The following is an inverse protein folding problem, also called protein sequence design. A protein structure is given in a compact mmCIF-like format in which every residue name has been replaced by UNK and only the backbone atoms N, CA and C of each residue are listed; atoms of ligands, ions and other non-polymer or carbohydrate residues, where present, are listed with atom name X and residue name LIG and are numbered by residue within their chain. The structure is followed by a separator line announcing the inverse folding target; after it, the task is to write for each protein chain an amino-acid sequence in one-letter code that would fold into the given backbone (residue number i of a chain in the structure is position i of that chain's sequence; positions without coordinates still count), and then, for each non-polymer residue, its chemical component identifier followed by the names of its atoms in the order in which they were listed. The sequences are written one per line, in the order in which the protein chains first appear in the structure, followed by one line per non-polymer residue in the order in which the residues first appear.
data_IF_319743527997
#
_entry.id   IF_319743527997
#
_cell.length_a   1.000
_cell.length_b   1.000
_cell.length_c   1.000
_cell.angle_alpha   90.00
_cell.angle_beta   90.00
_cell.angle_gamma   90.00
#
_symmetry.space_group_name_H-M   'P 1'
#
loop_
_entity.id
_entity.type
_entity.pdbx_description
1 polymer ?
#
# COMPACT_ATOMS: atom_id res chain seq x y z
N UNK A 1 -15.77 -11.44 -5.56
CA UNK A 1 -16.67 -11.68 -3.88
C UNK A 1 -15.75 -10.75 -3.70
N UNK A 2 -15.96 -9.38 -3.03
CA UNK A 2 -15.19 -8.33 -2.40
C UNK A 2 -15.12 -8.75 -0.65
N UNK A 3 -14.64 -8.30 0.21
CA UNK A 3 -14.32 -8.19 1.64
C UNK A 3 -15.92 -8.41 2.38
N UNK A 4 -16.66 -8.87 2.99
CA UNK A 4 -17.44 -8.84 3.77
C UNK A 4 -17.08 -7.63 4.95
N UNK A 5 -18.36 -6.99 5.35
CA UNK A 5 -18.06 -6.18 6.14
C UNK A 5 -16.78 -5.85 7.81
N UNK A 6 -17.21 -7.01 8.13
CA UNK A 6 -16.41 -7.67 9.43
C UNK A 6 -14.38 -7.64 8.85
N UNK A 7 -14.41 -8.46 8.00
CA UNK A 7 -13.25 -9.07 7.55
C UNK A 7 -12.61 -7.38 6.60
N UNK A 8 -13.61 -6.38 6.08
CA UNK A 8 -12.84 -5.19 5.69
C UNK A 8 -12.51 -4.28 6.97
N UNK A 9 -13.14 -4.07 7.96
CA UNK A 9 -12.88 -3.35 9.38
C UNK A 9 -12.15 -3.80 10.04
N UNK A 10 -11.66 -5.38 10.00
CA UNK A 10 -10.17 -5.61 10.18
C UNK A 10 -9.15 -5.55 9.67
N UNK A 11 -9.32 -5.36 7.98
CA UNK A 11 -8.17 -5.29 7.23
C UNK A 11 -8.19 -4.11 7.23
N UNK A 12 -8.81 -3.23 7.60
CA UNK A 12 -8.85 -1.81 7.45
C UNK A 12 -8.34 -0.76 8.95
N UNK A 13 -8.52 -1.81 9.57
CA UNK A 13 -8.15 -1.50 11.26
C UNK A 13 -6.27 -1.66 11.28
N UNK A 14 -5.96 -3.13 10.51
CA UNK A 14 -4.69 -3.43 10.65
C UNK A 14 -3.55 -2.90 9.62
N UNK A 15 -4.14 -2.44 8.39
CA UNK A 15 -3.70 -1.47 7.76
C UNK A 15 -3.10 0.01 8.24
N UNK A 16 -4.28 0.52 8.52
CA UNK A 16 -4.22 1.72 8.94
C UNK A 16 -3.37 1.96 10.63
N UNK A 17 -2.79 0.63 11.09
CA UNK A 17 -1.93 0.61 12.14
C UNK A 17 -0.51 0.91 11.63
N UNK A 18 -0.72 -0.32 10.62
CA UNK A 18 0.58 -0.26 9.65
C UNK A 18 1.17 1.12 8.82
N UNK A 19 0.49 1.62 8.20
CA UNK A 19 0.52 2.91 7.71
C UNK A 19 0.41 4.34 8.73
N UNK A 20 -0.18 3.95 9.76
CA UNK A 20 0.96 4.73 11.29
C UNK A 20 2.06 4.85 11.61
N UNK A 21 2.36 3.40 11.61
CA UNK A 21 3.87 3.41 11.98
C UNK A 21 5.12 3.85 10.99
N UNK A 22 4.68 4.12 9.79
CA UNK A 22 5.89 4.63 9.03
C UNK A 22 5.42 6.03 8.23
N UNK A 23 4.57 6.28 8.83
CA UNK A 23 4.38 7.69 8.38
C UNK A 23 5.09 9.00 8.93
N UNK A 24 5.69 9.51 7.69
CA UNK A 24 6.77 10.52 8.21
C UNK A 24 5.99 11.51 9.28
N UNK A 25 6.67 12.66 9.74
CA UNK A 25 6.44 13.31 10.99
C UNK A 25 5.52 14.63 10.55
N UNK A 26 4.54 15.07 11.03
CA UNK A 26 3.92 16.33 10.43
C UNK A 26 3.80 17.24 9.55
N UNK A 27 5.35 17.67 10.28
CA UNK A 27 6.05 18.61 9.14
C UNK A 27 6.43 18.01 7.72
N UNK A 28 6.97 17.03 7.39
CA UNK A 28 7.04 16.07 6.36
C UNK A 28 5.90 15.80 5.56
N UNK A 29 4.45 15.18 6.26
CA UNK A 29 3.25 15.12 4.91
C UNK A 29 2.96 15.92 4.31
N UNK A 30 3.27 17.41 4.59
CA UNK A 30 3.09 18.43 3.19
C UNK A 30 3.65 18.00 2.02
N UNK A 31 5.00 17.79 1.86
CA UNK A 31 5.66 16.80 1.24
C UNK A 31 5.67 15.70 0.44
N UNK A 32 5.71 14.57 1.80
CA UNK A 32 5.25 13.70 1.29
C UNK A 32 4.41 12.86 2.64
N UNK A 33 3.45 12.39 1.86
CA UNK A 33 2.89 11.62 2.69
C UNK A 33 2.36 10.13 2.87
N UNK A 34 2.37 8.96 3.37
CA UNK A 34 2.36 7.82 2.68
C UNK A 34 0.35 7.34 3.01
N UNK A 35 -0.26 6.82 1.70
CA UNK A 35 -1.62 6.72 1.68
C UNK A 35 -2.08 5.43 1.36
N UNK A 36 -3.42 4.59 1.81
CA UNK A 36 -3.46 3.60 0.87
C UNK A 36 -5.13 3.78 1.09
N UNK A 37 -5.47 2.65 0.11
CA UNK A 37 -7.10 2.74 -0.49
C UNK A 37 -7.28 0.98 -0.74
N UNK A 38 -8.39 0.62 0.24
CA UNK A 38 -8.81 -0.48 0.19
C UNK A 38 -10.24 -0.77 -1.04
N UNK A 39 -10.24 -1.84 -2.54
CA UNK A 39 -11.06 -1.55 -3.11
C UNK A 39 -11.18 -3.32 -3.23
N UNK A 40 -12.55 -3.80 -2.89
CA UNK A 40 -12.94 -4.74 -2.44
C UNK A 40 -11.62 -5.90 -1.61
N UNK A 41 -11.24 -6.65 -2.04
CA UNK A 41 -9.59 -6.97 -1.88
C UNK A 41 -8.53 -7.13 -1.86
N UNK A 42 -8.39 -5.76 -2.49
CA UNK A 42 -7.03 -5.31 -3.18
C UNK A 42 -6.72 -4.03 -2.03
N UNK A 43 -5.31 -3.93 -1.54
CA UNK A 43 -4.70 -2.52 -0.59
C UNK A 43 -3.73 -1.96 -1.90
N UNK A 44 -4.31 -1.01 -2.06
CA UNK A 44 -3.41 -0.19 -3.24
C UNK A 44 -2.79 0.57 -1.64
N UNK A 45 -1.08 0.75 -1.92
CA UNK A 45 -0.27 1.85 -0.63
C UNK A 45 0.65 2.47 -1.79
N UNK A 46 1.40 3.87 -1.72
CA UNK A 46 1.01 4.80 -2.29
C UNK A 46 1.86 5.61 -1.56
N UNK A 47 2.66 6.69 -2.51
CA UNK A 47 3.08 8.05 -1.68
C UNK A 47 2.33 8.99 -2.07
N UNK A 48 1.54 9.88 -1.46
CA UNK A 48 1.51 11.22 -2.11
C UNK A 48 1.93 12.17 -1.87
N UNK A 49 2.40 12.82 -3.09
CA UNK A 49 3.42 14.06 -3.18
C UNK A 49 2.77 15.23 -3.99
N UNK A 50 2.98 16.63 -3.79
CA UNK A 50 2.96 17.62 -4.65
C UNK A 50 3.36 17.40 -5.79
N UNK A 51 2.95 17.85 -7.14
CA UNK A 51 3.03 18.08 -8.35
C UNK A 51 4.20 18.69 -8.44
N UNK A 52 5.55 18.14 -9.43
CA UNK A 52 6.35 18.98 -9.74
C UNK A 52 5.66 19.89 -10.70
N UNK A 53 5.84 21.34 -10.62
CA UNK A 53 5.52 22.32 -11.38
C UNK A 53 3.74 22.59 -11.43
N UNK A 54 3.05 21.61 -10.57
CA UNK A 54 1.73 21.61 -10.25
C UNK A 54 1.21 22.70 -10.16
N UNK A 55 0.07 22.36 -9.84
CA UNK A 55 -0.86 23.95 -9.35
C UNK A 55 -0.96 23.85 -7.67
N UNK A 56 -1.07 24.82 -6.95
CA UNK A 56 -0.62 25.16 -5.52
C UNK A 56 -1.72 24.01 -4.96
N UNK A 57 -1.53 23.07 -4.57
CA UNK A 57 -2.48 22.18 -3.43
C UNK A 57 -2.66 20.62 -4.80
N UNK A 58 -2.19 21.07 -5.88
CA UNK A 58 -2.49 19.80 -6.32
C UNK A 58 -1.24 18.25 -6.25
N UNK A 59 -1.41 17.32 -5.47
CA UNK A 59 -1.06 16.39 -5.39
C UNK A 59 -1.02 15.29 -6.62
N UNK A 60 -0.72 14.07 -6.65
CA UNK A 60 -0.26 12.89 -7.30
C UNK A 60 -0.01 12.08 -6.16
N UNK A 61 -0.83 10.74 -6.52
CA UNK A 61 -0.33 9.37 -5.61
C UNK A 61 0.17 8.46 -7.04
N UNK A 62 1.09 7.99 -6.14
CA UNK A 62 2.18 7.52 -6.62
C UNK A 62 2.06 5.29 -6.02
N UNK A 63 1.69 4.89 -6.76
CA UNK A 63 1.03 3.73 -6.18
C UNK A 63 2.55 2.90 -6.24
N UNK A 64 2.59 2.24 -5.21
CA UNK A 64 3.87 1.36 -4.77
C UNK A 64 4.15 0.54 -4.30
N UNK A 65 3.36 -0.46 -4.09
CA UNK A 65 2.63 -1.61 -3.05
C UNK A 65 1.28 -1.77 -3.11
N UNK A 66 1.03 -3.21 -3.73
CA UNK A 66 -0.63 -3.58 -4.24
C UNK A 66 -0.28 -4.91 -3.47
N UNK A 67 -0.92 -5.04 -2.23
CA UNK A 67 -1.90 -6.15 -1.50
C UNK A 67 -2.65 -7.01 -1.90
N UNK A 68 -3.07 -8.19 -2.81
CA UNK A 68 -4.30 -8.67 -3.12
C UNK A 68 -4.81 -9.81 -2.32
N UNK A 69 -5.90 -9.86 -1.69
CA UNK A 69 -5.98 -11.36 -1.39
C UNK A 69 -6.45 -12.35 -1.94
N UNK A 70 -6.39 -13.27 -2.37
CA UNK A 70 -6.84 -14.28 -2.94
C UNK A 70 -7.97 -15.17 -2.41
N UNK A 71 -8.58 -15.34 -2.02
CA UNK A 71 -9.66 -16.36 -1.61
C UNK A 71 -10.04 -17.36 -1.57
N UNK A 72 -9.62 -18.34 -3.22
CA UNK A 72 -9.17 -19.45 -3.64
C UNK A 72 -8.27 -20.02 -3.29
N UNK A 73 -6.78 -19.30 -2.80
CA UNK A 73 -5.94 -19.85 -2.52
C UNK A 73 -5.58 -19.89 -0.90
N UNK A 74 -6.69 -18.90 -0.47
CA UNK A 74 -6.46 -18.31 1.34
C UNK A 74 -5.02 -18.25 1.37
N UNK A 75 -4.52 -17.21 0.24
CA UNK A 75 -2.76 -16.25 0.30
C UNK A 75 -3.24 -14.54 -0.54
N UNK A 76 -2.30 -14.29 0.31
CA UNK A 76 -2.37 -12.55 0.22
C UNK A 76 -0.82 -12.24 -0.70
N UNK A 77 -1.18 -11.89 -2.04
CA UNK A 77 -0.34 -11.57 -2.91
C UNK A 77 -0.13 -10.05 -3.34
N UNK A 78 1.29 -9.94 -3.51
CA UNK A 78 1.88 -8.99 -3.04
C UNK A 78 2.59 -8.59 -4.36
N UNK A 79 2.36 -6.98 -4.86
CA UNK A 79 2.56 -6.45 -5.91
C UNK A 79 3.70 -5.46 -5.86
N UNK A 80 4.31 -5.17 -6.62
CA UNK A 80 5.18 -3.35 -6.77
C UNK A 80 5.21 -3.35 -8.17
N UNK A 81 4.85 -2.17 -8.42
CA UNK A 81 5.23 -1.28 -9.49
C UNK A 81 6.33 -0.98 -9.78
N UNK A 82 6.35 -1.31 -11.53
CA UNK A 82 8.25 -1.45 -12.05
C UNK A 82 8.15 0.18 -12.52
N UNK A 83 9.35 0.02 -13.03
CA UNK A 83 9.60 1.51 -14.25
C UNK A 83 8.76 1.26 -15.37
N UNK A 84 8.38 -0.15 -15.55
CA UNK A 84 7.93 0.04 -16.63
C UNK A 84 5.85 0.20 -16.70
N UNK A 85 6.08 0.98 -15.52
CA UNK A 85 4.33 1.30 -15.13
C UNK A 85 3.68 -0.13 -14.86
N UNK A 86 3.66 -1.22 -14.54
CA UNK A 86 3.17 -2.57 -14.37
C UNK A 86 3.33 -3.25 -13.35
N UNK A 87 2.54 -3.66 -13.00
CA UNK A 87 2.36 -4.49 -11.42
C UNK A 87 3.32 -5.64 -12.01
N UNK A 88 4.07 -5.93 -10.76
CA UNK A 88 4.85 -7.22 -10.95
C UNK A 88 4.46 -8.06 -9.85
N UNK A 89 4.07 -9.53 -9.51
CA UNK A 89 4.33 -9.89 -8.13
C UNK A 89 5.45 -10.20 -7.70
N UNK A 90 5.58 -10.01 -5.98
CA UNK A 90 6.47 -10.17 -5.79
C UNK A 90 6.67 -11.07 -5.12
N UNK A 91 5.65 -11.49 -4.07
CA UNK A 91 5.67 -12.62 -2.90
C UNK A 91 4.53 -12.87 -2.70
N UNK A 92 3.85 -13.91 -2.26
CA UNK A 92 2.84 -14.35 -1.92
C UNK A 92 2.81 -15.11 -0.44
N UNK A 93 1.92 -14.38 0.11
CA UNK A 93 2.14 -14.58 2.16
C UNK A 93 0.95 -15.12 2.46
N UNK A 94 0.92 -15.74 3.54
CA UNK A 94 -0.34 -16.48 4.55
C UNK A 94 -0.97 -15.63 5.02
N UNK A 95 -0.33 -14.27 5.64
CA UNK A 95 -1.11 -13.61 6.61
C UNK A 95 -1.04 -11.83 5.88
N UNK A 96 -1.58 -10.74 6.14
CA UNK A 96 -1.53 -10.00 6.19
C UNK A 96 -0.42 -9.31 6.57
N UNK A 97 -0.35 -9.84 7.72
CA UNK A 97 1.02 -8.84 8.50
C UNK A 97 2.39 -8.96 8.33
N UNK A 98 2.22 -10.47 7.87
CA UNK A 98 3.40 -10.77 6.90
C UNK A 98 3.62 -10.00 5.69
N UNK A 99 2.55 -9.59 4.97
CA UNK A 99 2.72 -9.11 3.77
C UNK A 99 2.75 -7.63 4.23
N UNK A 100 2.53 -7.01 4.97
CA UNK A 100 2.92 -5.51 5.72
C UNK A 100 4.17 -5.55 5.76
N UNK A 101 4.98 -6.55 6.56
CA UNK A 101 6.09 -6.33 7.00
C UNK A 101 7.11 -6.68 6.47
N UNK A 102 6.74 -7.40 5.07
CA UNK A 102 7.38 -7.60 4.00
C UNK A 102 7.47 -6.19 2.95
N UNK A 103 6.40 -5.55 2.97
CA UNK A 103 6.66 -3.99 2.12
C UNK A 103 7.14 -3.48 3.22
N UNK A 104 7.36 -3.42 4.52
CA UNK A 104 8.20 -2.40 5.67
C UNK A 104 9.16 -2.69 5.34
N UNK A 105 9.73 -4.00 5.39
CA UNK A 105 11.45 -4.33 5.39
C UNK A 105 12.08 -3.71 4.21
N UNK A 106 11.35 -3.43 3.04
CA UNK A 106 11.44 -3.33 1.78
C UNK A 106 12.95 -3.82 1.13
N UNK A 107 13.37 -5.24 1.26
CA UNK A 107 14.34 -5.58 1.51
C UNK A 107 15.24 -5.47 0.08
N UNK A 108 14.10 -5.02 -1.23
CA UNK A 108 15.04 -4.99 -2.43
C UNK A 108 14.75 -3.48 -3.20
N UNK A 109 14.22 -2.33 -1.83
CA UNK A 109 14.07 -1.20 -2.14
C UNK A 109 13.10 -1.21 -3.33
N UNK A 110 12.01 -2.22 -3.98
CA UNK A 110 10.85 -2.54 -4.46
C UNK A 110 9.46 -1.61 -4.23
N UNK A 111 9.29 -0.94 -2.90
CA UNK A 111 7.87 -0.28 -2.52
C UNK A 111 8.11 1.23 -2.26
N UNK A 112 8.62 2.11 -1.06
CA UNK A 112 8.58 3.32 -1.14
C UNK A 112 10.01 3.54 -0.24
N UNK A 113 10.25 4.55 -0.50
CA UNK A 113 12.10 4.80 0.02
C UNK A 113 12.74 5.95 -0.46
#
# INVERSE_FOLDING_TARGET
MAFNDLEYQAVKKEVHQFIESIRPPEHIRNELDIVYSINDQTIDIGEQRPVWQGNPGETNILPSARIKYIRSLDRWKIYWMRKDMKWHQYSTELSLTDALELVRANPDCCFFG
#
